data_IF_912551685642
#
_entry.id   IF_912551685642
#
_cell.length_a   1.000
_cell.length_b   1.000
_cell.length_c   1.000
_cell.angle_alpha   90.00
_cell.angle_beta   90.00
_cell.angle_gamma   90.00
#
_symmetry.space_group_name_H-M   'P 1'
#
loop_
_entity.id
_entity.type
_entity.pdbx_description
1 polymer ?
#
# COMPACT_ATOMS: atom_id res chain seq x y z
N UNK A 1 26.04 -36.54 12.89
CA UNK A 1 25.01 -35.24 12.44
C UNK A 1 25.76 -34.01 11.63
N UNK A 2 24.84 -34.31 10.34
CA UNK A 2 25.13 -33.35 9.03
C UNK A 2 25.24 -31.65 9.47
N UNK A 3 26.46 -31.30 9.34
CA UNK A 3 26.39 -30.07 9.66
C UNK A 3 25.70 -29.23 8.51
N UNK A 4 24.51 -28.53 8.57
CA UNK A 4 23.75 -27.90 8.45
C UNK A 4 24.28 -26.53 7.79
N UNK A 5 24.28 -26.50 6.44
CA UNK A 5 24.95 -25.57 5.53
C UNK A 5 24.53 -24.15 6.42
N UNK A 6 25.67 -23.18 6.41
CA UNK A 6 25.85 -21.80 6.69
C UNK A 6 24.49 -21.00 5.99
N UNK A 7 24.11 -21.37 5.03
CA UNK A 7 22.83 -20.72 4.11
C UNK A 7 21.80 -20.91 5.28
N UNK A 8 21.75 -22.48 5.66
CA UNK A 8 20.47 -23.20 5.69
C UNK A 8 20.28 -22.69 7.20
N UNK A 9 21.24 -22.40 8.19
CA UNK A 9 21.17 -21.72 9.48
C UNK A 9 20.76 -20.42 9.71
N UNK A 10 21.34 -19.26 8.46
CA UNK A 10 21.17 -18.17 8.26
C UNK A 10 19.10 -17.93 8.33
N UNK A 11 18.68 -18.54 6.99
CA UNK A 11 17.17 -18.47 6.69
C UNK A 11 16.21 -19.50 7.53
N UNK A 12 16.82 -20.15 8.33
CA UNK A 12 16.40 -20.81 9.73
C UNK A 12 16.03 -19.58 10.78
N UNK A 13 17.02 -18.96 10.63
CA UNK A 13 17.04 -17.70 12.20
C UNK A 13 15.88 -16.32 11.25
N UNK A 14 16.18 -16.09 9.82
CA UNK A 14 15.31 -15.03 8.99
C UNK A 14 14.17 -15.38 9.44
N UNK A 15 13.82 -17.21 9.64
CA UNK A 15 12.13 -17.49 9.37
C UNK A 15 12.01 -17.14 10.89
N UNK A 16 12.65 -17.18 11.72
CA UNK A 16 12.38 -17.19 12.88
C UNK A 16 12.30 -16.02 13.29
N UNK A 17 12.33 -14.99 12.90
CA UNK A 17 12.62 -13.34 12.92
C UNK A 17 11.34 -12.99 11.98
N UNK A 18 10.52 -13.95 11.50
CA UNK A 18 8.92 -13.74 10.73
C UNK A 18 9.22 -13.04 9.42
N UNK A 19 10.51 -13.63 8.86
CA UNK A 19 11.20 -13.44 7.43
C UNK A 19 10.34 -14.03 6.66
N UNK A 20 10.00 -13.81 5.83
CA UNK A 20 9.37 -14.32 4.16
C UNK A 20 10.66 -14.72 3.46
N UNK A 21 10.60 -16.26 2.99
CA UNK A 21 11.63 -17.29 2.52
C UNK A 21 11.20 -17.51 1.17
N UNK A 22 11.62 -17.24 0.14
CA UNK A 22 11.47 -17.93 -1.18
C UNK A 22 12.78 -18.78 -1.46
N UNK A 23 12.51 -20.28 -1.52
CA UNK A 23 13.24 -21.11 -1.20
C UNK A 23 13.47 -21.58 -3.08
N UNK A 24 12.28 -21.68 -3.86
CA UNK A 24 12.35 -21.97 -5.16
C UNK A 24 13.30 -20.46 -6.41
N UNK A 25 13.51 -21.30 -6.90
CA UNK A 25 14.40 -20.47 -7.74
C UNK A 25 13.72 -19.20 -8.58
N UNK A 26 13.98 -18.02 -7.92
CA UNK A 26 12.76 -17.10 -9.33
C UNK A 26 13.33 -16.68 -10.74
N UNK A 27 11.97 -16.12 -11.37
CA UNK A 27 13.14 -15.57 -12.71
C UNK A 27 13.33 -14.77 -13.27
N UNK A 28 13.63 -14.08 -12.11
CA UNK A 28 14.57 -12.61 -11.95
C UNK A 28 16.05 -12.84 -12.14
N UNK A 29 16.15 -12.03 -12.98
CA UNK A 29 17.51 -11.62 -13.00
C UNK A 29 17.85 -10.48 -12.57
N UNK A 30 18.86 -10.68 -11.13
CA UNK A 30 19.17 -10.11 -10.49
C UNK A 30 19.99 -8.61 -10.85
N UNK A 31 20.95 -9.00 -12.31
CA UNK A 31 21.67 -7.45 -12.90
C UNK A 31 20.98 -6.96 -13.23
N UNK A 32 19.77 -7.55 -14.33
CA UNK A 32 19.01 -7.06 -15.31
C UNK A 32 17.81 -6.45 -14.30
N UNK A 33 17.60 -6.48 -13.56
CA UNK A 33 16.71 -5.98 -12.03
C UNK A 33 16.87 -4.84 -11.65
N UNK A 34 17.75 -4.84 -11.11
CA UNK A 34 18.85 -4.08 -10.42
C UNK A 34 19.61 -2.72 -10.76
N UNK A 35 19.81 -3.10 -12.46
CA UNK A 35 20.18 -1.71 -13.10
C UNK A 35 19.00 -1.16 -13.22
N UNK A 36 17.37 -0.89 -13.13
CA UNK A 36 16.70 -0.22 -13.08
C UNK A 36 15.97 0.60 -12.40
N UNK A 37 17.38 0.42 -10.87
CA UNK A 37 17.08 1.62 -9.48
C UNK A 37 18.72 2.29 -9.60
N UNK A 38 18.41 3.38 -8.38
CA UNK A 38 19.36 4.10 -8.56
C UNK A 38 19.47 4.34 -7.04
N UNK A 39 20.58 4.57 -6.49
CA UNK A 39 20.50 5.34 -5.20
C UNK A 39 20.18 4.51 -3.68
N UNK A 40 20.06 4.87 -2.67
CA UNK A 40 19.60 4.02 -1.66
C UNK A 40 18.55 3.12 -2.31
N UNK A 41 17.61 2.94 -2.75
CA UNK A 41 16.33 1.79 -2.83
C UNK A 41 17.01 0.58 -3.82
N UNK A 42 18.01 0.69 -4.74
CA UNK A 42 18.91 -0.19 -5.33
C UNK A 42 19.44 -1.02 -3.91
N UNK A 43 20.32 -0.31 -3.24
CA UNK A 43 20.64 -1.08 -2.02
C UNK A 43 19.46 -1.96 -0.85
N UNK A 44 18.53 -1.24 -1.25
CA UNK A 44 17.60 -1.96 0.41
C UNK A 44 17.24 -3.00 -0.96
N UNK A 45 17.29 -2.72 -1.76
CA UNK A 45 16.36 -3.93 -2.53
C UNK A 45 16.91 -5.28 -2.81
N UNK A 46 18.06 -5.24 -3.25
CA UNK A 46 19.96 -6.10 -2.82
C UNK A 46 19.57 -6.87 -1.60
N UNK A 47 19.37 -5.53 -0.25
CA UNK A 47 19.49 -6.37 1.08
C UNK A 47 18.49 -7.10 1.06
N UNK A 48 17.11 -6.57 0.53
CA UNK A 48 15.71 -7.08 0.87
C UNK A 48 16.10 -8.92 -0.03
N UNK A 49 16.38 -8.77 -1.46
CA UNK A 49 16.56 -10.22 -1.76
C UNK A 49 17.53 -10.96 -0.90
N UNK A 50 18.84 -10.72 -0.97
CA UNK A 50 19.74 -11.32 -0.04
C UNK A 50 19.05 -11.54 1.81
N UNK A 51 18.00 -11.32 1.72
CA UNK A 51 17.07 -11.67 3.68
C UNK A 51 16.59 -12.59 3.22
N UNK A 52 15.87 -12.73 1.62
CA UNK A 52 14.32 -13.41 1.10
C UNK A 52 14.75 -14.60 0.21
N UNK A 53 15.56 -14.58 -0.27
CA UNK A 53 16.38 -15.46 -1.37
C UNK A 53 17.28 -16.36 -1.46
N UNK A 54 16.68 -17.71 -1.37
CA UNK A 54 17.62 -18.80 -0.78
C UNK A 54 19.00 -18.89 -1.78
N UNK A 55 18.13 -19.05 -2.99
CA UNK A 55 18.83 -18.63 -4.33
C UNK A 55 19.91 -17.75 -4.76
N UNK A 56 19.05 -16.65 -4.62
CA UNK A 56 20.04 -15.47 -5.24
C UNK A 56 21.04 -14.45 -4.10
N UNK A 57 20.93 -14.98 -2.56
CA UNK A 57 21.07 -14.50 -1.15
C UNK A 57 22.51 -14.04 -1.51
N UNK A 58 23.54 -15.03 -1.54
CA UNK A 58 24.89 -14.71 -1.47
C UNK A 58 25.80 -13.38 -2.93
N UNK A 59 24.61 -13.79 -4.21
CA UNK A 59 25.50 -13.10 -5.22
C UNK A 59 24.42 -11.38 -4.70
N UNK A 60 23.15 -11.15 -4.51
CA UNK A 60 22.47 -9.81 -4.01
C UNK A 60 23.61 -9.55 -2.64
N UNK A 61 23.90 -9.98 -1.72
CA UNK A 61 24.79 -9.40 -0.88
C UNK A 61 26.33 -8.98 -1.55
N UNK A 62 26.75 -9.77 -2.06
CA UNK A 62 27.65 -9.29 -2.65
C UNK A 62 27.90 -8.34 -3.34
N UNK A 63 26.58 -7.89 -4.34
CA UNK A 63 26.56 -6.73 -5.07
C UNK A 63 26.29 -5.67 -4.09
N UNK A 64 25.31 -5.60 -2.95
CA UNK A 64 24.83 -5.13 -2.16
C UNK A 64 26.33 -4.30 -1.47
N UNK A 65 27.52 -5.02 -1.13
CA UNK A 65 28.08 -4.66 -0.25
C UNK A 65 29.17 -3.42 -1.25
N UNK A 66 29.33 -4.17 -2.51
CA UNK A 66 30.46 -3.61 -3.35
C UNK A 66 29.88 -2.18 -3.91
N UNK A 67 28.53 -2.00 -3.75
CA UNK A 67 27.57 -0.64 -4.43
C UNK A 67 27.87 -0.01 -3.35
N UNK A 68 27.16 -0.27 -1.82
CA UNK A 68 27.35 0.14 -0.74
C UNK A 68 29.04 1.20 -0.26
N UNK A 69 30.23 0.32 -0.55
CA UNK A 69 31.26 0.76 -0.68
C UNK A 69 31.48 1.80 -1.45
N UNK A 70 31.31 1.95 -2.26
CA UNK A 70 31.03 3.76 -3.51
C UNK A 70 30.15 4.89 -2.78
N UNK A 71 29.36 4.56 -1.89
CA UNK A 71 28.66 5.47 -0.21
C UNK A 71 29.59 5.79 0.29
N UNK A 72 28.40 6.25 1.46
CA UNK A 72 29.25 6.50 2.66
C UNK A 72 28.18 6.38 3.93
N UNK A 73 26.94 5.49 3.75
CA UNK A 73 26.55 4.76 4.37
C UNK A 73 26.94 3.63 5.37
N UNK A 74 27.52 3.75 6.43
CA UNK A 74 27.94 2.70 7.19
C UNK A 74 26.68 1.66 7.81
N UNK A 75 26.10 1.96 8.26
CA UNK A 75 24.66 1.35 8.91
C UNK A 75 24.73 0.48 7.74
N UNK A 76 23.79 0.94 6.75
CA UNK A 76 23.90 -0.22 5.31
C UNK A 76 25.10 -0.98 5.51
N UNK A 77 26.24 -0.61 5.08
CA UNK A 77 27.39 -1.86 5.72
C UNK A 77 26.95 -2.75 6.70
N UNK A 78 27.00 -2.29 7.81
CA UNK A 78 26.95 -3.12 8.60
C UNK A 78 26.02 -4.41 8.79
N UNK A 79 24.23 -4.09 8.19
CA UNK A 79 23.36 -4.75 8.13
C UNK A 79 24.10 -6.06 6.96
N UNK A 80 24.29 -5.16 5.60
CA UNK A 80 24.17 -6.27 4.62
C UNK A 80 25.68 -7.06 5.09
N UNK A 81 26.74 -6.58 5.86
CA UNK A 81 27.67 -7.88 6.57
C UNK A 81 27.61 -8.41 7.42
N UNK A 82 26.17 -8.17 7.84
CA UNK A 82 26.21 -8.87 9.26
C UNK A 82 25.18 -10.21 8.40
N UNK A 83 24.78 -10.02 7.38
CA UNK A 83 24.01 -10.93 6.28
C UNK A 83 24.98 -12.15 5.74
N UNK A 84 25.48 -11.30 5.30
CA UNK A 84 26.74 -12.30 4.49
C UNK A 84 28.01 -13.27 5.49
N UNK A 85 27.88 -12.23 6.27
CA UNK A 85 28.54 -13.78 7.21
C UNK A 85 27.87 -14.34 8.11
N UNK A 86 27.11 -14.26 7.91
CA UNK A 86 26.26 -15.85 8.40
C UNK A 86 25.88 -16.46 7.19
N UNK A 87 25.44 -16.17 6.38
CA UNK A 87 24.83 -16.82 5.24
C UNK A 87 26.30 -16.88 4.22
N UNK A 88 27.26 -16.95 4.26
CA UNK A 88 28.42 -17.45 3.57
C UNK A 88 29.86 -16.74 4.05
N UNK A 89 30.10 -17.36 5.28
CA UNK A 89 31.17 -17.21 6.06
C UNK A 89 32.51 -17.19 5.04
N UNK A 90 32.54 -18.05 4.19
CA UNK A 90 34.32 -18.50 3.64
C UNK A 90 34.16 -17.43 2.39
N UNK A 91 32.75 -16.56 1.95
CA UNK A 91 33.37 -15.44 1.04
C UNK A 91 34.26 -14.30 1.62
N UNK A 92 35.28 -13.72 0.42
CA UNK A 92 36.16 -12.95 1.03
C UNK A 92 35.17 -11.60 1.60
N UNK A 93 34.10 -11.48 1.44
CA UNK A 93 33.01 -10.06 1.78
C UNK A 93 32.58 -10.50 3.08
N UNK A 94 32.76 -11.72 3.87
CA UNK A 94 32.10 -12.02 5.14
C UNK A 94 33.44 -11.40 5.91
N UNK A 95 34.42 -10.96 5.69
CA UNK A 95 35.32 -10.46 6.41
C UNK A 95 35.18 -8.93 6.79
N UNK A 96 35.20 -8.60 7.68
CA UNK A 96 34.94 -7.12 8.16
C UNK A 96 35.77 -6.15 8.05
N UNK A 97 35.29 -4.97 7.29
CA UNK A 97 36.75 -4.11 6.77
C UNK A 97 36.56 -2.82 7.35
N UNK A 98 36.63 -2.88 8.69
CA UNK A 98 36.75 -2.06 9.75
C UNK A 98 38.04 -0.77 9.54
N UNK A 99 38.57 -0.89 9.01
CA UNK A 99 39.57 0.00 8.39
C UNK A 99 39.01 1.23 7.19
N UNK A 100 37.62 0.80 6.18
CA UNK A 100 36.88 1.12 5.41
C UNK A 100 36.16 2.19 6.84
N UNK A 101 35.10 1.29 7.27
CA UNK A 101 34.00 2.07 8.65
C UNK A 101 34.84 3.29 9.12
N UNK A 102 35.99 3.04 9.94
CA UNK A 102 36.90 4.11 10.26
C UNK A 102 37.08 5.12 9.67
N UNK A 103 37.22 5.40 8.29
CA UNK A 103 37.42 5.93 7.49
C UNK A 103 36.15 6.95 7.31
N UNK A 104 35.62 6.14 6.81
CA UNK A 104 34.35 7.05 6.41
C UNK A 104 33.65 7.66 7.56
N UNK A 105 33.10 6.98 8.82
CA UNK A 105 32.92 7.61 9.59
C UNK A 105 33.76 8.71 10.24
N UNK A 106 35.14 8.92 9.94
CA UNK A 106 35.84 10.33 10.41
C UNK A 106 35.49 11.19 9.28
N UNK A 107 35.28 11.16 7.75
CA UNK A 107 34.79 11.56 6.70
C UNK A 107 33.86 12.66 7.12
N UNK A 108 32.50 11.36 7.21
CA UNK A 108 31.37 12.09 7.54
C UNK A 108 31.17 12.89 8.94
N UNK A 109 31.63 12.14 9.87
CA UNK A 109 31.75 13.05 10.74
C UNK A 109 32.30 14.61 11.27
N UNK A 110 34.01 14.77 10.09
CA UNK A 110 34.46 16.07 9.48
C UNK A 110 33.55 17.23 8.84
N UNK A 111 32.81 16.27 7.61
CA UNK A 111 32.05 16.93 6.66
C UNK A 111 30.89 17.39 7.63
N UNK A 112 29.86 16.45 7.78
CA UNK A 112 29.14 16.95 8.83
C UNK A 112 29.49 18.59 9.82
N UNK A 113 30.39 18.75 10.59
CA UNK A 113 30.89 19.60 11.46
C UNK A 113 31.03 20.98 10.50
N UNK A 114 32.02 20.38 9.28
CA UNK A 114 32.27 21.52 8.22
C UNK A 114 31.25 22.01 7.88
N UNK A 115 29.88 21.12 7.55
CA UNK A 115 28.37 22.25 7.38
C UNK A 115 27.78 22.87 8.18
N UNK A 116 27.61 22.19 9.56
CA UNK A 116 27.18 23.06 10.54
C UNK A 116 27.57 23.85 10.81
N UNK A 117 29.12 24.16 10.79
CA UNK A 117 29.73 25.86 11.01
C UNK A 117 29.54 26.73 10.35
N UNK A 118 29.44 26.21 8.39
CA UNK A 118 29.19 27.27 7.66
C UNK A 118 27.60 27.59 7.74
N UNK A 119 26.51 26.73 8.47
CA UNK A 119 25.30 27.10 8.63
C UNK A 119 25.15 28.07 9.88
N UNK A 120 25.99 27.85 10.73
CA UNK A 120 25.57 28.77 11.97
C UNK A 120 26.63 30.32 11.31
N UNK A 121 27.49 30.11 10.42
CA UNK A 121 27.97 32.32 9.94
C UNK A 121 27.14 31.84 9.01
N UNK A 122 26.15 31.44 8.30
CA UNK A 122 24.89 31.79 7.64
C UNK A 122 23.61 32.17 8.32
N UNK A 123 23.32 31.86 9.63
CA UNK A 123 22.45 32.25 10.55
C UNK A 123 23.26 33.40 11.04
N UNK A 124 24.77 33.82 11.58
CA UNK A 124 25.04 34.95 11.92
C UNK A 124 25.03 36.35 10.62
N UNK A 125 25.01 36.00 9.81
CA UNK A 125 25.19 36.88 8.48
C UNK A 125 23.50 37.15 8.48
N UNK A 126 22.07 36.19 8.79
CA UNK A 126 20.80 36.57 8.47
C UNK A 126 20.57 36.67 7.19
N UNK A 127 21.34 36.38 6.07
CA UNK A 127 20.85 35.84 5.02
C UNK A 127 19.90 34.14 4.61
N UNK A 128 18.65 34.69 4.56
CA UNK A 128 17.70 33.38 4.08
C UNK A 128 17.93 32.18 3.81
N UNK A 129 18.39 32.92 2.05
CA UNK A 129 18.70 31.80 0.88
C UNK A 129 19.87 31.23 1.40
N UNK A 130 21.32 31.74 1.98
CA UNK A 130 22.30 31.03 2.36
C UNK A 130 21.99 29.93 3.63
N UNK A 131 20.77 30.20 4.57
CA UNK A 131 20.31 29.45 6.08
C UNK A 131 19.44 28.43 5.13
N UNK A 132 18.85 28.78 4.29
CA UNK A 132 17.97 27.57 3.79
C UNK A 132 18.50 26.63 2.93
N UNK A 133 20.28 26.81 1.80
CA UNK A 133 20.74 25.91 1.15
C UNK A 133 21.54 25.37 2.25
N UNK A 134 22.57 26.13 2.86
CA UNK A 134 23.00 25.43 4.66
C UNK A 134 21.99 23.98 4.93
N UNK A 135 20.73 24.41 5.04
CA UNK A 135 20.32 23.18 5.68
C UNK A 135 19.89 22.02 4.69
N UNK A 136 19.56 22.36 3.49
CA UNK A 136 19.58 21.64 2.31
C UNK A 136 20.53 20.50 2.04
N UNK A 137 22.45 21.11 2.07
CA UNK A 137 23.33 20.59 1.91
C UNK A 137 23.38 19.65 3.43
N UNK A 138 23.09 20.09 4.71
CA UNK A 138 23.30 19.32 6.08
C UNK A 138 22.42 17.92 5.86
N UNK A 139 21.29 18.31 5.21
CA UNK A 139 20.03 17.38 4.77
C UNK A 139 20.57 15.92 3.98
N UNK A 140 20.75 16.66 2.80
CA UNK A 140 21.25 15.93 1.81
C UNK A 140 22.42 15.06 2.42
N UNK A 141 23.56 15.96 3.16
CA UNK A 141 24.55 14.61 3.58
C UNK A 141 24.13 13.92 4.76
N UNK A 142 23.04 13.96 5.55
CA UNK A 142 22.82 13.09 6.68
C UNK A 142 21.78 12.03 5.80
N UNK A 143 20.86 12.26 5.15
CA UNK A 143 20.44 11.81 4.42
C UNK A 143 21.62 10.25 3.32
N UNK A 144 22.72 10.70 2.62
CA UNK A 144 23.53 10.31 1.97
C UNK A 144 24.20 9.39 2.89
N UNK A 145 24.47 9.73 4.36
CA UNK A 145 25.21 8.93 5.10
C UNK A 145 24.04 7.59 6.29
N UNK A 146 22.74 7.85 5.67
CA UNK A 146 22.04 7.16 6.46
C UNK A 146 21.56 7.56 7.73
N UNK A 147 21.82 8.91 8.48
CA UNK A 147 21.26 9.73 9.48
C UNK A 147 19.40 10.04 9.26
N UNK A 148 18.89 9.52 8.85
CA UNK A 148 17.35 9.68 7.95
C UNK A 148 16.39 10.90 9.20
N UNK A 149 16.77 10.42 10.18
CA UNK A 149 16.00 11.43 11.54
C UNK A 149 16.65 12.67 11.49
N UNK A 150 18.05 12.97 11.67
CA UNK A 150 19.13 14.29 11.49
C UNK A 150 18.35 14.81 9.87
N UNK A 151 18.41 14.83 9.01
CA UNK A 151 18.08 14.75 7.36
C UNK A 151 16.42 15.22 7.90
N UNK A 152 15.75 14.53 8.16
CA UNK A 152 14.21 15.08 8.08
C UNK A 152 14.55 16.22 9.17
N UNK A 153 15.01 16.66 10.25
CA UNK A 153 15.09 17.80 11.11
C UNK A 153 15.93 18.67 10.61
N UNK A 154 16.59 18.52 9.52
CA UNK A 154 17.19 19.62 8.88
C UNK A 154 16.26 20.07 7.56
N UNK A 155 15.79 19.44 7.18
CA UNK A 155 14.68 19.58 5.92
C UNK A 155 13.61 20.40 6.53
N UNK A 156 13.16 20.24 7.66
CA UNK A 156 11.96 20.71 8.55
C UNK A 156 12.55 22.21 9.06
N UNK A 157 13.59 22.26 9.57
CA UNK A 157 14.74 23.52 9.51
C UNK A 157 14.76 24.16 8.00
N UNK A 158 14.99 23.77 7.39
CA UNK A 158 15.08 24.19 6.05
C UNK A 158 13.72 25.08 5.51
N UNK A 159 12.70 24.55 5.84
CA UNK A 159 10.99 24.81 5.49
C UNK A 159 11.10 26.37 6.18
N UNK A 160 11.80 26.78 7.29
CA UNK A 160 11.65 28.13 7.75
C UNK A 160 11.82 29.45 6.61
N UNK A 161 13.06 28.73 5.98
CA UNK A 161 14.06 29.63 4.98
C UNK A 161 13.40 29.65 3.67
N UNK A 162 11.72 28.87 3.18
CA UNK A 162 11.21 28.57 2.06
C UNK A 162 10.53 30.12 1.72
N UNK A 163 10.75 30.27 0.07
CA UNK A 163 10.28 31.65 -0.37
C UNK A 163 9.41 31.91 -1.40
N UNK A 164 10.22 30.58 -2.33
CA UNK A 164 9.52 30.16 -3.36
C UNK A 164 8.84 28.82 -3.79
N UNK A 165 7.70 28.76 -4.76
CA UNK A 165 7.06 27.59 -4.86
C UNK A 165 7.51 26.70 -4.78
N UNK A 166 8.85 26.80 -5.65
CA UNK A 166 10.01 25.67 -5.90
C UNK A 166 10.53 25.32 -5.19
N UNK A 167 10.97 25.99 -4.07
CA UNK A 167 11.43 26.05 -2.88
C UNK A 167 10.68 25.02 -1.82
N UNK A 168 9.38 25.61 -1.94
CA UNK A 168 8.38 24.24 -1.10
C UNK A 168 8.29 23.02 -1.43
N UNK A 169 8.51 22.65 -2.78
CA UNK A 169 8.63 21.28 -3.56
C UNK A 169 9.52 20.83 -3.02
N UNK A 170 10.93 21.30 -3.51
CA UNK A 170 11.81 20.67 -3.27
C UNK A 170 12.09 20.04 -1.87
N UNK A 171 11.75 20.99 -0.71
CA UNK A 171 11.09 20.90 0.48
C UNK A 171 10.77 19.35 0.94
N UNK A 172 9.47 19.82 0.33
CA UNK A 172 8.42 18.81 0.12
C UNK A 172 9.00 17.00 -0.36
N UNK A 173 9.78 17.28 -1.42
CA UNK A 173 10.18 16.09 -2.15
C UNK A 173 11.57 15.40 -1.52
N UNK A 174 12.29 16.46 -0.41
CA UNK A 174 13.13 15.84 0.36
C UNK A 174 12.61 15.56 1.42
N UNK A 175 11.83 15.66 2.28
CA UNK A 175 11.03 14.83 3.45
C UNK A 175 10.78 13.76 3.03
N UNK A 176 9.79 13.53 1.58
CA UNK A 176 9.12 12.74 1.38
C UNK A 176 9.72 11.61 1.26
N UNK A 177 11.54 11.38 0.62
CA UNK A 177 12.22 10.43 0.11
C UNK A 177 12.62 9.98 1.48
N UNK A 178 13.09 10.87 2.65
CA UNK A 178 13.33 10.81 3.58
C UNK A 178 12.53 9.48 4.29
N UNK A 179 11.39 9.94 4.40
CA UNK A 179 10.09 9.02 5.44
C UNK A 179 9.44 7.71 4.03
N UNK A 180 10.17 8.07 3.10
CA UNK A 180 9.78 6.56 2.38
C UNK A 180 11.08 5.68 2.97
N UNK A 181 12.20 6.08 2.80
CA UNK A 181 13.38 5.59 3.30
C UNK A 181 13.15 5.02 4.67
N UNK A 182 12.30 5.97 5.81
CA UNK A 182 12.03 5.08 7.08
C UNK A 182 10.71 4.29 7.03
N UNK A 183 9.82 4.33 6.19
CA UNK A 183 8.46 3.49 5.48
C UNK A 183 7.54 4.21 6.58
N UNK A 184 7.84 5.26 6.91
CA UNK A 184 6.94 6.21 7.28
C UNK A 184 5.22 6.78 6.49
N UNK A 185 4.78 5.85 6.06
CA UNK A 185 3.83 6.14 5.06
C UNK A 185 2.83 7.21 5.07
N UNK A 186 2.49 7.35 6.66
CA UNK A 186 1.56 8.55 7.24
C UNK A 186 2.22 10.14 6.90
N UNK A 187 3.17 10.10 7.11
CA UNK A 187 4.11 11.18 6.88
C UNK A 187 4.64 11.34 5.69
N UNK A 188 4.72 10.15 4.47
CA UNK A 188 4.87 10.49 3.24
C UNK A 188 3.38 11.05 2.70
N UNK A 189 2.21 10.62 2.74
CA UNK A 189 1.17 11.64 2.77
C UNK A 189 0.81 12.86 3.14
N UNK A 190 1.14 12.99 4.34
CA UNK A 190 1.15 14.38 4.70
C UNK A 190 2.22 15.74 4.65
N UNK A 191 3.50 15.38 3.65
CA UNK A 191 3.85 15.67 3.06
C UNK A 191 4.12 15.65 1.27
N UNK A 192 3.30 15.14 0.89
CA UNK A 192 2.52 14.97 -0.09
C UNK A 192 1.74 15.74 -0.49
N UNK A 193 0.60 15.94 0.47
CA UNK A 193 -0.47 17.34 0.31
C UNK A 193 -0.18 18.54 0.51
N UNK A 194 0.88 18.20 1.05
CA UNK A 194 1.45 20.12 0.89
C UNK A 194 2.23 20.55 -0.23
N UNK A 195 2.84 19.78 -1.21
CA UNK A 195 3.13 19.76 -2.12
C UNK A 195 2.23 19.80 -3.37
N UNK A 196 1.24 19.21 -3.39
CA UNK A 196 0.10 19.12 -4.50
C UNK A 196 -0.79 20.55 -4.10
N UNK A 197 -0.97 20.91 -2.84
CA UNK A 197 -1.65 22.30 -2.55
C UNK A 197 -1.30 23.56 -3.12
N UNK A 198 0.11 23.34 -3.52
CA UNK A 198 0.79 24.66 -3.60
C UNK A 198 1.35 24.67 -5.47
N UNK A 199 1.08 23.45 -6.21
CA UNK A 199 0.85 23.30 -7.70
C UNK A 199 -0.06 23.55 -8.57
N UNK A 200 0.22 24.81 -9.10
CA UNK A 200 -0.52 25.26 -10.12
C UNK A 200 -0.61 25.25 -11.86
N UNK A 201 -1.56 24.76 -12.20
CA UNK A 201 -1.35 25.02 -13.99
C UNK A 201 -0.65 23.95 -14.21
N UNK A 202 1.07 24.00 -15.36
CA UNK A 202 1.93 23.18 -15.18
C UNK A 202 2.59 22.60 -14.49
N UNK A 203 3.17 23.23 -13.93
CA UNK A 203 4.14 22.52 -12.72
C UNK A 203 3.20 21.25 -11.93
N UNK A 204 2.07 21.45 -11.99
CA UNK A 204 1.14 20.32 -11.32
C UNK A 204 1.36 19.16 -12.53
N UNK A 205 1.19 19.43 -13.74
CA UNK A 205 1.68 18.10 -14.79
C UNK A 205 3.15 17.69 -14.80
N UNK A 206 3.95 18.19 -14.21
CA UNK A 206 5.06 17.71 -14.00
C UNK A 206 5.52 17.00 -12.87
N UNK A 207 4.97 17.37 -11.63
CA UNK A 207 5.30 16.84 -10.26
C UNK A 207 3.73 15.54 -10.09
N UNK A 208 2.84 15.76 -11.15
CA UNK A 208 1.53 14.69 -10.87
C UNK A 208 2.41 12.96 -10.90
N UNK A 209 2.85 12.80 -11.76
CA UNK A 209 3.39 10.93 -11.93
C UNK A 209 4.01 10.86 -10.63
N UNK A 210 5.07 11.77 -10.30
CA UNK A 210 6.02 11.73 -9.08
C UNK A 210 4.82 11.64 -7.73
N UNK A 211 4.38 12.52 -7.49
CA UNK A 211 3.19 12.23 -6.69
C UNK A 211 1.86 11.02 -6.18
N UNK A 212 1.41 10.74 -7.58
CA UNK A 212 0.56 9.55 -7.76
C UNK A 212 1.36 8.56 -7.40
N UNK A 213 2.40 8.16 -8.06
CA UNK A 213 3.38 7.21 -7.86
C UNK A 213 3.60 6.78 -6.36
N UNK A 214 4.27 8.23 -5.49
CA UNK A 214 4.44 7.92 -4.06
C UNK A 214 3.55 7.68 -3.10
N UNK A 215 2.05 8.87 -3.59
CA UNK A 215 0.73 8.47 -2.95
C UNK A 215 0.96 6.55 -3.09
N UNK A 216 0.35 5.96 -4.04
CA UNK A 216 0.37 5.14 -4.49
C UNK A 216 1.15 3.73 -3.44
N UNK A 217 2.37 3.97 -3.08
CA UNK A 217 3.35 3.52 -2.54
C UNK A 217 2.71 3.03 -1.13
N UNK A 218 2.72 4.48 -0.71
CA UNK A 218 2.14 4.62 0.68
C UNK A 218 1.05 4.21 0.95
N UNK A 219 -0.36 3.66 0.40
CA UNK A 219 -1.21 3.73 0.51
C UNK A 219 -1.38 2.15 0.30
N UNK A 220 -0.27 1.51 -0.45
CA UNK A 220 -0.14 0.33 -0.76
C UNK A 220 0.33 -0.11 1.07
N UNK A 221 1.32 0.30 1.48
CA UNK A 221 2.06 0.01 2.83
C UNK A 221 0.77 0.33 4.20
N UNK A 222 -0.30 1.44 3.95
CA UNK A 222 -1.68 1.47 4.81
C UNK A 222 -2.62 0.55 4.43
N UNK A 223 -2.33 -0.49 3.71
CA UNK A 223 -3.33 -1.46 3.07
C UNK A 223 -4.69 -0.92 2.39
N UNK A 224 -4.46 0.40 1.93
CA UNK A 224 -5.33 0.76 0.78
C UNK A 224 -5.20 0.65 -0.49
N UNK A 225 -5.79 -0.55 -0.59
CA UNK A 225 -5.37 -0.88 -1.41
C UNK A 225 -5.92 -0.32 -3.10
N UNK A 226 -7.42 -0.13 -3.06
CA UNK A 226 -8.21 -0.08 -4.15
C UNK A 226 -8.03 1.84 -4.66
N UNK A 227 -7.53 2.91 -3.35
CA UNK A 227 -6.79 3.98 -3.63
C UNK A 227 -5.28 3.65 -4.03
N UNK A 228 -4.72 2.91 -3.62
CA UNK A 228 -3.33 2.70 -4.53
C UNK A 228 -3.39 2.38 -5.56
N UNK A 229 -4.24 1.47 -6.01
CA UNK A 229 -4.55 1.17 -7.65
C UNK A 229 -5.05 2.58 -8.16
N UNK A 230 -6.19 2.90 -7.40
CA UNK A 230 -6.38 4.13 -8.28
C UNK A 230 -5.01 5.45 -8.97
N UNK A 231 -4.35 5.42 -7.98
CA UNK A 231 -2.96 6.28 -7.57
C UNK A 231 -2.21 5.85 -8.72
N UNK A 232 -2.02 4.32 -9.11
CA UNK A 232 -0.71 3.59 -9.78
C UNK A 232 -1.28 4.38 -11.44
N UNK A 233 -2.68 3.90 -11.70
CA UNK A 233 -3.44 3.78 -12.83
C UNK A 233 -3.74 5.28 -13.61
N UNK A 234 -3.03 6.12 -12.73
CA UNK A 234 -2.98 7.68 -13.26
C UNK A 234 -1.42 8.22 -13.44
N UNK A 235 -0.31 7.31 -13.70
CA UNK A 235 0.69 7.47 -13.36
C UNK A 235 0.88 7.61 -15.01
N UNK A 236 1.52 8.85 -15.31
CA UNK A 236 1.61 8.92 -16.86
C UNK A 236 3.33 7.93 -17.47
N UNK A 237 3.35 7.61 -18.58
CA UNK A 237 4.07 6.89 -19.13
C UNK A 237 5.19 7.34 -19.68
N UNK A 238 4.51 9.07 -20.15
CA UNK A 238 5.65 9.54 -20.72
C UNK A 238 6.95 10.23 -19.87
N UNK A 239 6.79 9.95 -18.39
CA UNK A 239 7.74 10.77 -17.96
C UNK A 239 9.32 9.57 -17.85
N UNK A 240 10.38 10.40 -17.95
CA UNK A 240 11.42 9.52 -17.73
C UNK A 240 11.72 8.79 -16.38
N UNK A 241 12.02 7.63 -16.32
CA UNK A 241 12.10 7.02 -15.41
C UNK A 241 13.50 7.16 -14.72
N UNK A 242 14.61 8.17 -15.37
CA UNK A 242 15.27 9.07 -14.09
C UNK A 242 14.70 10.27 -13.54
N UNK A 243 13.44 10.25 -13.47
CA UNK A 243 13.06 11.13 -12.18
C UNK A 243 12.39 10.33 -10.97
N UNK A 244 11.98 9.06 -10.94
CA UNK A 244 11.44 8.20 -9.78
C UNK A 244 12.03 7.08 -9.89
N UNK A 245 13.21 6.78 -10.66
CA UNK A 245 13.88 5.56 -10.33
C UNK A 245 15.11 4.67 -8.97
N UNK A 246 15.07 6.46 -7.94
CA UNK A 246 15.33 6.07 -7.44
C UNK A 246 14.43 5.76 -5.89
N UNK A 247 13.18 5.55 -6.66
CA UNK A 247 12.25 5.20 -5.47
C UNK A 247 11.19 3.57 -6.01
N UNK A 248 11.11 3.92 -7.30
CA UNK A 248 10.43 2.55 -8.04
C UNK A 248 10.95 2.41 -9.98
N UNK A 249 10.55 1.28 -10.32
CA UNK A 249 10.71 1.02 -11.51
C UNK A 249 9.37 1.16 -12.39
N UNK A 250 9.45 1.23 -13.97
CA UNK A 250 7.99 1.25 -14.81
C UNK A 250 7.35 -0.01 -14.39
N UNK A 251 8.08 -1.26 -14.42
CA UNK A 251 7.97 -2.61 -13.95
C UNK A 251 6.91 -2.33 -12.45
N UNK A 252 7.60 -1.88 -11.88
CA UNK A 252 7.03 -2.17 -10.21
C UNK A 252 5.46 -1.11 -10.27
N UNK A 253 5.14 -0.37 -11.42
CA UNK A 253 4.11 0.13 -11.71
C UNK A 253 2.89 -0.34 -12.10
N UNK A 254 3.65 -1.07 -12.90
CA UNK A 254 2.92 -2.33 -13.80
C UNK A 254 2.16 -3.17 -12.70
N UNK A 255 3.34 -3.93 -11.95
CA UNK A 255 2.73 -4.92 -11.30
C UNK A 255 1.88 -4.37 -9.93
N UNK A 256 2.61 -3.18 -9.38
CA UNK A 256 0.97 -2.85 -8.57
C UNK A 256 0.20 -2.42 -8.68
N UNK A 257 -0.07 -1.39 -9.52
CA UNK A 257 -1.13 -1.06 -9.93
C UNK A 257 -2.08 -2.36 -11.00
N UNK A 258 -1.41 -3.10 -11.55
CA UNK A 258 -2.12 -4.39 -11.86
C UNK A 258 -2.64 -5.47 -10.72
N UNK A 259 -1.98 -5.63 -9.98
CA UNK A 259 -2.35 -6.66 -9.28
C UNK A 259 -3.71 -6.22 -8.26
N UNK A 260 -3.07 -5.06 -7.87
CA UNK A 260 -4.19 -3.99 -6.71
C UNK A 260 -5.59 -3.85 -7.74
N UNK A 261 -5.42 -3.44 -8.68
CA UNK A 261 -6.44 -2.91 -9.44
C UNK A 261 -7.38 -5.00 -9.64
N UNK A 262 -6.86 -5.76 -9.65
CA UNK A 262 -7.33 -7.00 -9.98
C UNK A 262 -7.53 -7.51 -8.95
N UNK A 263 -7.40 -7.14 -7.46
CA UNK A 263 -7.97 -7.43 -6.33
C UNK A 263 -9.50 -6.85 -6.20
N UNK A 264 -9.08 -5.37 -6.40
CA UNK A 264 -9.88 -4.71 -5.37
C UNK A 264 -11.42 -4.25 -6.47
N UNK A 265 -10.72 -3.95 -8.41
CA UNK A 265 -11.92 -3.74 -9.27
C UNK A 265 -12.78 -4.77 -9.06
N UNK A 266 -14.22 -4.32 -9.82
CA UNK A 266 -14.60 -5.31 -10.62
C UNK A 266 -14.27 -5.34 -11.92
N UNK A 267 -15.17 -6.28 -13.04
CA UNK A 267 -14.95 -6.53 -14.25
C UNK A 267 -14.86 -5.68 -14.93
N UNK A 268 -16.21 -4.55 -15.00
CA UNK A 268 -16.00 -3.82 -15.88
C UNK A 268 -15.36 -2.58 -15.34
N UNK A 269 -14.39 -1.73 -14.46
CA UNK A 269 -13.65 -1.44 -14.28
C UNK A 269 -12.46 -1.83 -14.02
N UNK A 270 -11.65 -3.16 -14.28
CA UNK A 270 -10.54 -3.44 -14.93
C UNK A 270 -10.82 -3.57 -16.40
N UNK A 271 -11.73 -3.28 -17.36
CA UNK A 271 -11.57 -3.72 -18.74
C UNK A 271 -11.52 -1.76 -19.03
N UNK A 272 -12.15 -0.87 -18.32
CA UNK A 272 -12.47 0.10 -18.69
C UNK A 272 -10.96 1.24 -18.06
N UNK A 273 -10.65 0.64 -17.06
CA UNK A 273 -9.29 1.47 -16.27
C UNK A 273 -8.35 0.76 -16.12
N UNK A 274 -8.08 0.13 -16.70
CA UNK A 274 -6.73 -1.26 -16.70
C UNK A 274 -6.33 -1.36 -18.34
N UNK A 275 -6.90 -2.30 -18.98
CA UNK A 275 -6.86 -2.34 -20.69
C UNK A 275 -7.26 -2.00 -21.27
N UNK A 276 -7.98 -0.58 -21.21
CA UNK A 276 -8.64 0.44 -22.43
C UNK A 276 -7.95 1.81 -21.83
N UNK A 277 -6.94 1.68 -20.95
CA UNK A 277 -6.51 2.85 -20.43
C UNK A 277 -4.93 3.06 -20.98
N UNK A 278 -4.82 3.62 -22.32
CA UNK A 278 -3.50 3.78 -22.90
C UNK A 278 -2.61 3.90 -22.51
N UNK A 279 -2.20 5.16 -21.11
CA UNK A 279 -1.11 5.19 -20.31
C UNK A 279 -0.51 3.84 -19.61
N UNK A 280 -1.75 3.28 -18.82
CA UNK A 280 -1.30 2.55 -18.05
C UNK A 280 -0.79 1.15 -18.97
N UNK A 281 -1.70 0.93 -20.09
CA UNK A 281 -1.24 -0.46 -21.11
C UNK A 281 0.12 -0.25 -21.29
N UNK A 282 0.90 1.14 -21.57
CA UNK A 282 1.97 1.21 -21.73
C UNK A 282 3.45 0.26 -20.79
N UNK A 283 3.19 0.42 -19.89
CA UNK A 283 3.33 -0.09 -18.62
C UNK A 283 3.15 -1.58 -18.50
N UNK A 284 1.55 -2.52 -19.12
CA UNK A 284 1.94 -3.53 -18.77
C UNK A 284 1.68 -4.12 -20.05
N UNK A 285 2.79 -3.59 -21.00
CA UNK A 285 3.79 -3.74 -22.26
C UNK A 285 4.61 -4.54 -22.10
N UNK A 286 5.45 -3.87 -21.21
CA UNK A 286 6.68 -4.65 -20.29
C UNK A 286 6.31 -5.90 -19.32
N UNK A 287 5.24 -5.84 -18.62
CA UNK A 287 4.62 -7.04 -17.74
C UNK A 287 3.53 -7.86 -18.22
N UNK A 288 3.97 -8.65 -19.38
CA UNK A 288 2.84 -9.29 -19.98
C UNK A 288 2.22 -10.28 -19.35
N UNK A 289 2.81 -10.44 -18.37
CA UNK A 289 2.28 -12.04 -17.27
C UNK A 289 1.21 -11.23 -16.64
N UNK A 290 1.35 -9.93 -16.20
CA UNK A 290 -0.02 -8.83 -14.93
C UNK A 290 -1.01 -8.55 -16.06
N UNK A 291 -0.81 -8.30 -17.07
CA UNK A 291 -1.73 -7.87 -18.22
C UNK A 291 -3.05 -9.32 -18.93
N UNK A 292 -2.02 -10.46 -19.26
CA UNK A 292 -2.27 -11.82 -19.40
C UNK A 292 -3.61 -11.99 -18.15
N UNK A 293 -3.07 -12.20 -17.17
CA UNK A 293 -3.93 -12.47 -15.43
C UNK A 293 -5.13 -11.80 -15.85
N UNK A 294 -5.00 -10.04 -16.28
CA UNK A 294 -6.37 -9.49 -15.86
C UNK A 294 -7.24 -9.42 -16.92
N UNK A 295 -6.54 -9.96 -18.48
CA UNK A 295 -7.30 -10.11 -19.49
C UNK A 295 -8.04 -11.58 -19.37
N UNK A 296 -7.84 -12.63 -18.79
CA UNK A 296 -8.09 -13.64 -18.49
C UNK A 296 -9.29 -13.99 -17.32
N UNK A 297 -9.05 -12.92 -16.21
CA UNK A 297 -10.17 -12.45 -15.09
C UNK A 297 -11.26 -12.12 -16.00
N UNK A 298 -11.30 -11.01 -17.02
CA UNK A 298 -12.26 -10.07 -17.44
C UNK A 298 -13.17 -11.19 -18.59
N UNK A 299 -12.53 -12.05 -19.19
CA UNK A 299 -12.69 -13.41 -20.03
C UNK A 299 -13.64 -14.78 -19.11
N UNK A 300 -13.60 -14.66 -17.73
CA UNK A 300 -14.34 -15.94 -17.02
C UNK A 300 -13.45 -16.78 -17.35
N UNK A 301 -12.17 -16.64 -17.91
CA UNK A 301 -10.83 -18.04 -17.66
C UNK A 301 -10.05 -17.91 -16.33
N UNK A 302 -10.59 -18.44 -14.96
CA UNK A 302 -10.22 -17.98 -13.78
C UNK A 302 -9.44 -18.83 -12.98
N UNK A 303 -9.29 -19.79 -13.91
CA UNK A 303 -8.11 -20.76 -13.50
C UNK A 303 -7.14 -20.58 -14.09
N UNK A 304 -6.85 -20.34 -15.11
CA UNK A 304 -5.62 -20.13 -15.93
C UNK A 304 -5.02 -18.77 -15.32
N UNK A 305 -6.22 -17.54 -14.85
CA UNK A 305 -5.85 -16.41 -14.17
C UNK A 305 -4.71 -16.35 -13.22
N UNK A 306 -5.48 -17.33 -11.77
CA UNK A 306 -4.78 -18.08 -10.68
C UNK A 306 -3.54 -18.61 -11.23
N UNK A 307 -3.16 -19.50 -12.02
CA UNK A 307 -1.77 -20.47 -12.42
C UNK A 307 -1.18 -19.22 -12.93
N UNK A 308 -1.43 -18.44 -13.78
CA UNK A 308 -0.49 -17.46 -14.29
C UNK A 308 0.08 -16.14 -12.53
N UNK A 309 -0.85 -15.84 -12.27
CA UNK A 309 -0.50 -15.38 -10.67
C UNK A 309 0.43 -16.25 -10.06
N UNK A 310 0.50 -17.42 -9.50
CA UNK A 310 1.14 -18.40 -9.17
C UNK A 310 2.67 -18.53 -9.43
N UNK A 311 2.39 -18.63 -10.82
CA UNK A 311 3.90 -18.38 -11.75
C UNK A 311 4.76 -17.54 -11.77
N UNK A 312 3.97 -16.36 -10.78
CA UNK A 312 4.50 -14.74 -10.87
C UNK A 312 5.31 -14.36 -9.20
N UNK A 313 4.44 -15.35 -8.44
CA UNK A 313 4.29 -14.96 -7.08
C UNK A 313 6.14 -15.47 -5.99
N UNK A 314 6.45 -16.05 -6.71
CA UNK A 314 7.79 -15.84 -6.32
C UNK A 314 8.84 -14.56 -6.46
N UNK A 315 8.72 -14.03 -7.53
CA UNK A 315 9.27 -12.81 -7.85
C UNK A 315 8.87 -11.50 -7.27
N UNK A 316 7.31 -11.72 -6.92
CA UNK A 316 6.70 -10.65 -6.09
C UNK A 316 6.46 -10.77 -4.77
N UNK A 317 7.11 -12.09 -4.27
CA UNK A 317 7.80 -12.02 -2.50
C UNK A 317 9.04 -11.61 -2.52
N UNK A 318 9.75 -11.29 -3.58
CA UNK A 318 11.37 -10.81 -3.54
C UNK A 318 11.29 -9.23 -3.68
N UNK A 319 9.76 -8.85 -3.80
CA UNK A 319 9.49 -6.97 -3.97
C UNK A 319 10.03 -6.42 -2.30
N UNK A 320 10.39 -5.30 -2.21
CA UNK A 320 10.61 -4.27 -1.08
C UNK A 320 9.25 -3.72 -0.46
N UNK A 321 7.93 -3.88 -1.17
CA UNK A 321 7.12 -3.16 -1.15
C UNK A 321 6.11 -4.00 -0.37
N UNK A 322 5.57 -4.78 -1.97
CA UNK A 322 4.34 -5.96 -1.70
C UNK A 322 4.96 -7.53 -1.74
N UNK A 323 6.26 -7.32 -1.14
CA UNK A 323 6.54 -9.04 -0.37
C UNK A 323 5.50 -9.42 1.04
N UNK A 324 5.04 -8.42 2.02
CA UNK A 324 3.87 -8.16 2.97
C UNK A 324 2.30 -8.52 2.74
N UNK A 325 2.25 -8.15 1.63
CA UNK A 325 0.70 -8.02 0.87
C UNK A 325 0.55 -9.13 -0.34
N UNK A 326 1.62 -9.69 -0.39
CA UNK A 326 1.18 -10.88 -1.43
C UNK A 326 0.58 -11.68 -1.18
N UNK A 327 0.47 -12.36 0.11
CA UNK A 327 -0.45 -13.24 0.57
C UNK A 327 -2.36 -12.65 0.69
N UNK A 328 -2.19 -12.37 1.34
CA UNK A 328 -3.44 -11.00 1.30
C UNK A 328 -4.11 -11.06 -0.02
N UNK A 329 -2.79 -10.09 -0.68
CA UNK A 329 -3.55 -9.94 -2.52
C UNK A 329 -4.20 -10.89 -3.12
N UNK A 330 -3.36 -12.29 -3.32
CA UNK A 330 -3.48 -13.39 -3.56
C UNK A 330 -4.68 -13.92 -3.44
N UNK A 331 -4.86 -14.06 -2.10
CA UNK A 331 -6.33 -14.73 -1.28
C UNK A 331 -7.54 -13.68 -1.54
N UNK A 332 -7.36 -12.52 -1.37
CA UNK A 332 -8.62 -11.79 -2.09
C UNK A 332 -8.81 -11.54 -3.93
N UNK A 333 -7.74 -11.77 -4.30
CA UNK A 333 -8.61 -12.69 -6.06
C UNK A 333 -8.64 -13.62 -5.90
N UNK A 334 -8.31 -14.60 -5.86
CA UNK A 334 -8.45 -16.45 -5.45
C UNK A 334 -10.35 -15.93 -4.74
N UNK A 335 -10.54 -15.73 -3.73
CA UNK A 335 -12.11 -15.19 -3.41
C UNK A 335 -12.87 -14.71 -4.26
N UNK A 336 -12.14 -13.44 -4.64
CA UNK A 336 -12.69 -13.13 -6.30
C UNK A 336 -13.40 -13.74 -7.54
N UNK A 337 -12.39 -14.57 -7.85
CA UNK A 337 -12.49 -15.52 -8.88
C UNK A 337 -13.72 -16.58 -8.75
N UNK A 338 -13.92 -16.96 -7.57
CA UNK A 338 -14.54 -18.30 -6.99
C UNK A 338 -15.69 -17.46 -7.36
N UNK A 339 -16.34 -16.54 -6.61
CA UNK A 339 -17.59 -15.78 -6.74
C UNK A 339 -17.85 -15.19 -7.82
N UNK A 340 -17.28 -14.94 -8.72
CA UNK A 340 -17.04 -14.05 -10.22
C UNK A 340 -17.51 -15.64 -10.99
N UNK A 341 -16.84 -16.74 -11.05
CA UNK A 341 -17.55 -17.94 -11.49
C UNK A 341 -18.42 -18.18 -10.93
N UNK A 342 -18.83 -18.09 -9.64
CA UNK A 342 -20.24 -18.77 -9.20
C UNK A 342 -21.51 -17.69 -9.70
N UNK A 343 -21.23 -17.03 -9.84
CA UNK A 343 -22.84 -15.47 -9.99
C UNK A 343 -23.01 -16.07 -11.03
N UNK A 344 -22.63 -16.70 -12.25
CA UNK A 344 -23.71 -17.31 -13.42
C UNK A 344 -24.33 -18.64 -13.09
N UNK A 345 -24.60 -19.11 -12.41
CA UNK A 345 -24.77 -20.54 -12.14
C UNK A 345 -25.67 -20.07 -10.88
N UNK A 346 -26.71 -20.98 -10.79
CA UNK A 346 -27.56 -21.43 -9.48
C UNK A 346 -27.06 -22.65 -8.70
N UNK A 347 -26.69 -23.30 -8.81
CA UNK A 347 -25.97 -24.55 -8.31
C UNK A 347 -24.94 -25.06 -9.16
N UNK A 348 -23.93 -25.48 -8.79
CA UNK A 348 -22.20 -25.82 -8.83
C UNK A 348 -22.59 -27.20 -7.95
N UNK A 349 -21.51 -28.02 -8.96
CA UNK A 349 -20.97 -29.26 -8.37
C UNK A 349 -19.38 -29.05 -7.77
N UNK A 350 -19.54 -29.82 -6.44
CA UNK A 350 -18.00 -29.52 -5.76
C UNK A 350 -16.98 -30.05 -6.49
N UNK A 351 -17.40 -31.20 -7.02
CA UNK A 351 -15.88 -31.51 -7.84
C UNK A 351 -15.53 -30.49 -9.49
N UNK A 352 -16.93 -29.42 -9.58
CA UNK A 352 -16.57 -28.77 -10.64
C UNK A 352 -15.93 -27.52 -10.68
N UNK A 353 -15.76 -27.25 -8.93
CA UNK A 353 -15.16 -26.36 -8.00
C UNK A 353 -14.18 -26.67 -7.95
N UNK A 354 -13.60 -28.06 -7.53
CA UNK A 354 -12.29 -28.56 -6.75
C UNK A 354 -11.06 -28.74 -8.83
N UNK A 355 -12.33 -29.41 -9.59
CA UNK A 355 -11.56 -29.10 -11.23
C UNK A 355 -10.99 -27.84 -11.61
N UNK A 356 -11.62 -26.80 -10.81
CA UNK A 356 -11.19 -24.95 -11.31
C UNK A 356 -10.20 -24.03 -10.39
N UNK A 357 -10.33 -24.94 -9.11
CA UNK A 357 -9.60 -23.77 -8.09
C UNK A 357 -9.05 -24.97 -6.78
N UNK A 358 -8.87 -26.04 -6.83
CA UNK A 358 -8.12 -26.95 -5.75
C UNK A 358 -7.00 -27.39 -6.68
N UNK A 359 -5.97 -27.53 -5.66
CA UNK A 359 -4.84 -28.27 -6.12
C UNK A 359 -4.75 -29.51 -5.78
N UNK A 360 -4.06 -30.52 -6.87
CA UNK A 360 -4.50 -31.88 -6.52
C UNK A 360 -3.81 -32.43 -5.33
N UNK A 361 -5.52 -33.52 -5.01
CA UNK A 361 -5.59 -33.39 -4.22
C UNK A 361 -6.10 -32.94 -2.62
N UNK A 362 -6.52 -31.50 -2.48
CA UNK A 362 -6.77 -30.58 -1.96
C UNK A 362 -8.36 -30.24 -2.34
N UNK A 363 -9.20 -29.90 -1.38
CA UNK A 363 -10.76 -30.04 -1.64
C UNK A 363 -11.31 -28.26 -1.38
N UNK A 364 -11.77 -27.75 -1.84
CA UNK A 364 -12.14 -25.93 -1.44
C UNK A 364 -12.74 -25.89 -0.46
N UNK A 365 -13.95 -27.15 -0.17
CA UNK A 365 -14.62 -26.84 0.78
C UNK A 365 -14.77 -26.24 2.31
N UNK A 366 -13.78 -25.95 3.07
CA UNK A 366 -13.45 -25.20 3.90
C UNK A 366 -12.88 -24.13 3.88
N UNK A 367 -12.90 -23.61 2.67
CA UNK A 367 -12.40 -21.92 2.00
C UNK A 367 -13.61 -21.67 1.55
N UNK A 368 -14.54 -22.09 0.69
CA UNK A 368 -16.10 -22.11 0.85
C UNK A 368 -16.83 -21.68 1.93
N UNK A 369 -17.01 -22.35 2.68
CA UNK A 369 -17.47 -22.38 4.39
C UNK A 369 -16.89 -21.41 4.67
N UNK A 370 -15.62 -20.82 4.96
CA UNK A 370 -14.60 -19.92 5.06
C UNK A 370 -15.32 -18.37 4.25
N UNK A 371 -15.93 -18.34 3.37
CA UNK A 371 -16.26 -17.43 2.23
C UNK A 371 -18.21 -16.90 2.65
N UNK A 372 -18.74 -18.15 3.09
CA UNK A 372 -20.28 -17.96 2.99
C UNK A 372 -20.08 -17.63 4.70
N UNK A 373 -19.71 -18.26 5.54
CA UNK A 373 -19.60 -17.37 6.82
C UNK A 373 -19.14 -16.01 7.02
N UNK A 374 -18.16 -15.36 6.25
CA UNK A 374 -17.47 -14.42 6.15
C UNK A 374 -18.54 -13.66 5.25
N UNK A 375 -19.56 -13.81 4.71
CA UNK A 375 -20.85 -13.01 3.80
C UNK A 375 -20.43 -12.62 2.15
N UNK A 376 -18.99 -13.14 2.05
CA UNK A 376 -18.10 -12.83 1.17
C UNK A 376 -19.07 -13.55 -0.41
N UNK A 377 -19.64 -15.01 0.21
CA UNK A 377 -20.35 -15.48 -1.49
C UNK A 377 -21.44 -15.79 -0.47
N UNK A 378 -23.21 -15.78 -1.43
CA UNK A 378 -23.86 -15.88 -1.04
C UNK A 378 -24.83 -16.93 -1.53
N UNK A 379 -24.12 -18.12 -0.76
CA UNK A 379 -24.30 -19.79 -0.85
C UNK A 379 -24.34 -20.03 0.22
N UNK A 380 -25.40 -21.17 0.05
CA UNK A 380 -25.52 -23.12 0.73
C UNK A 380 -25.21 -23.85 0.29
N UNK A 381 -24.10 -24.21 1.55
CA UNK A 381 -23.45 -25.71 1.00
C UNK A 381 -24.12 -26.85 1.31
N UNK A 382 -24.79 -27.73 0.25
CA UNK A 382 -25.18 -29.39 0.80
C UNK A 382 -24.41 -30.08 0.51
N UNK A 383 -23.89 -30.63 1.75
CA UNK A 383 -22.82 -31.65 2.05
C UNK A 383 -23.58 -33.00 1.43
N UNK A 384 -24.74 -33.68 1.25
CA UNK A 384 -24.95 -34.76 1.27
C UNK A 384 -24.80 -35.16 -0.57
N UNK A 385 -25.42 -33.96 -1.19
CA UNK A 385 -25.44 -33.97 -2.70
C UNK A 385 -24.14 -33.25 -3.39
N UNK A 386 -23.16 -32.82 -2.67
CA UNK A 386 -22.01 -32.57 -3.31
C UNK A 386 -22.14 -30.92 -3.74
N UNK A 387 -22.99 -29.89 -3.38
CA UNK A 387 -23.64 -29.00 -4.37
C UNK A 387 -23.46 -27.87 -3.67
N UNK A 388 -22.98 -26.75 -3.82
CA UNK A 388 -23.10 -24.94 -3.98
C UNK A 388 -24.13 -24.90 -4.46
N UNK A 389 -24.88 -23.81 -3.39
CA UNK A 389 -26.75 -23.70 -4.38
C UNK A 389 -26.71 -21.92 -3.90
N UNK A 390 -27.19 -21.43 -5.06
CA UNK A 390 -27.03 -19.99 -4.90
C UNK A 390 -28.38 -19.53 -3.91
N UNK A 391 -27.38 -18.76 -2.95
CA UNK A 391 -28.89 -18.03 -2.38
C UNK A 391 -29.94 -16.97 -2.87
N UNK A 392 -31.00 -17.82 -3.17
CA UNK A 392 -32.11 -16.62 -4.20
C UNK A 392 -32.80 -16.04 -3.41
N UNK A 393 -32.76 -15.15 -2.51
CA UNK A 393 -34.16 -15.15 -1.48
C UNK A 393 -35.38 -14.44 -2.44
N UNK A 394 -36.40 -14.38 -2.33
CA UNK A 394 -37.32 -14.05 -3.08
C UNK A 394 -37.59 -12.77 -2.92
N UNK A 395 -37.60 -11.74 -3.69
CA UNK A 395 -37.39 -10.08 -3.43
C UNK A 395 -38.51 -9.81 -2.65
N UNK A 396 -39.75 -10.72 -3.19
CA UNK A 396 -40.99 -9.79 -2.72
C UNK A 396 -41.14 -10.07 -1.21
N UNK A 397 -40.46 -11.45 -0.55
CA UNK A 397 -40.86 -11.67 0.85
C UNK A 397 -39.82 -10.91 1.47
N UNK A 398 -38.52 -10.46 0.83
CA UNK A 398 -37.08 -9.57 1.78
C UNK A 398 -38.29 -8.12 1.71
N UNK A 399 -38.73 -7.70 0.49
CA UNK A 399 -39.45 -6.25 0.54
C UNK A 399 -40.89 -6.36 1.64
N UNK A 400 -41.56 -7.28 1.58
CA UNK A 400 -42.74 -7.83 3.34
C UNK A 400 -42.04 -7.66 4.17
N UNK A 401 -41.13 -8.07 4.50
CA UNK A 401 -40.15 -8.55 5.45
C UNK A 401 -39.85 -6.86 6.35
N UNK A 402 -38.91 -6.33 5.36
CA UNK A 402 -38.17 -5.09 5.23
C UNK A 402 -39.78 -3.84 5.92
N UNK A 403 -40.98 -4.05 5.35
CA UNK A 403 -41.93 -3.14 5.40
C UNK A 403 -42.36 -3.49 6.98
N UNK A 404 -42.49 -4.67 7.11
CA UNK A 404 -42.64 -5.22 8.28
C UNK A 404 -42.25 -4.63 9.61
N UNK A 405 -40.46 -4.82 9.48
CA UNK A 405 -39.74 -4.02 10.03
C UNK A 405 -39.40 -2.78 10.09
N UNK A 406 -40.12 -1.86 9.62
CA UNK A 406 -40.47 -0.29 9.29
C UNK A 406 -41.28 -0.15 10.07
N UNK A 407 -42.58 -0.80 10.18
CA UNK A 407 -43.64 -1.02 10.96
C UNK A 407 -43.76 -0.66 12.23
N UNK A 408 -43.09 -1.67 12.36
CA UNK A 408 -42.68 -2.29 13.97
C UNK A 408 -42.46 -1.31 14.36
N UNK A 409 -40.79 -0.70 13.72
CA UNK A 409 -40.25 0.73 14.47
C UNK A 409 -40.60 1.87 14.39
N UNK A 410 -41.42 2.05 13.49
CA UNK A 410 -42.23 3.37 13.86
C UNK A 410 -43.05 3.40 14.99
N UNK A 411 -43.82 1.88 14.74
CA UNK A 411 -45.02 1.96 16.36
C UNK A 411 -44.35 2.55 17.33
N UNK A 412 -43.31 1.79 17.57
CA UNK A 412 -42.03 1.70 18.70
C UNK A 412 -41.93 3.20 18.76
N UNK A 413 -41.12 4.16 18.27
CA UNK A 413 -40.58 5.04 17.95
C UNK A 413 -41.85 6.02 18.44
N UNK A 414 -43.45 5.80 17.80
CA UNK A 414 -45.00 6.49 18.45
C UNK A 414 -44.97 6.38 19.47
N UNK A 415 -44.64 5.44 20.13
CA UNK A 415 -44.99 4.51 21.34
C UNK A 415 -44.50 5.82 22.48
N UNK A 416 -42.87 5.05 22.34
CA UNK A 416 -42.33 6.31 22.81
C UNK A 416 -42.61 7.58 23.06
N UNK A 417 -42.81 8.36 21.92
CA UNK A 417 -42.96 10.26 21.90
C UNK A 417 -44.12 10.47 22.42
N UNK A 418 -45.57 9.09 22.71
CA UNK A 418 -46.50 9.28 23.43
C UNK A 418 -46.28 9.35 24.78
N UNK A 419 -45.57 8.26 24.94
CA UNK A 419 -45.33 8.51 26.59
C UNK A 419 -44.24 9.94 26.77
N UNK A 420 -43.22 9.93 26.56
CA UNK A 420 -42.36 11.06 26.75
C UNK A 420 -43.77 12.22 26.55
N UNK A 421 -44.55 12.21 25.60
CA UNK A 421 -45.26 13.56 26.15
C UNK A 421 -46.35 13.92 27.31
N UNK A 422 -47.23 11.91 27.54
CA UNK A 422 -47.51 12.32 28.50
C UNK A 422 -47.04 12.02 29.76
N UNK A 423 -45.38 11.79 30.02
CA UNK A 423 -44.87 12.07 31.25
C UNK A 423 -44.53 13.84 31.50
N UNK A 424 -44.65 14.66 30.54
CA UNK A 424 -43.92 15.85 30.58
C UNK A 424 -45.09 16.71 30.85
N UNK A 425 -46.58 15.94 30.59
CA UNK A 425 -47.61 16.40 30.78
C UNK A 425 -48.12 16.00 32.31
N UNK A 426 -47.91 15.51 32.75
CA UNK A 426 -47.70 15.31 34.20
C UNK A 426 -46.44 15.68 35.18
N UNK A 427 -45.89 16.61 34.20
CA UNK A 427 -44.88 17.41 34.98
C UNK A 427 -43.82 16.10 35.70
N UNK A 428 -43.26 15.32 35.04
CA UNK A 428 -42.31 14.10 35.58
C UNK A 428 -41.50 14.60 34.42
N UNK A 429 -40.80 15.66 34.35
CA UNK A 429 -39.47 16.11 33.58
C UNK A 429 -37.98 15.69 34.70
N UNK A 430 -37.22 15.55 33.71
CA UNK A 430 -36.13 14.80 34.90
C UNK A 430 -35.59 16.99 34.74
N UNK A 431 -35.52 16.79 35.86
CA UNK A 431 -34.91 18.47 36.08
C UNK A 431 -33.27 17.87 36.29
N UNK A 432 -32.46 18.20 35.02
CA UNK A 432 -31.40 18.43 34.93
C UNK A 432 -30.74 19.56 35.62
N UNK A 433 -30.02 19.15 36.40
CA UNK A 433 -29.40 20.33 37.62
C UNK A 433 -28.69 21.10 36.49
N UNK A 434 -29.42 22.16 36.69
CA UNK A 434 -28.90 23.52 35.91
C UNK A 434 -28.12 24.31 36.99
N UNK A 435 -27.15 24.65 36.52
CA UNK A 435 -25.79 25.00 37.19
C UNK A 435 -26.46 26.77 37.26
N UNK A 436 -26.15 27.25 38.57
CA UNK A 436 -26.92 28.66 38.93
C UNK A 436 -26.22 29.59 38.25
N UNK A 437 -27.35 31.03 38.29
CA UNK A 437 -27.61 31.52 37.64
C UNK A 437 -26.54 32.72 37.52
N UNK A 438 -25.97 32.80 35.84
CA UNK A 438 -25.45 34.05 35.37
C UNK A 438 -26.13 34.48 34.24
N UNK A 439 -25.96 35.98 34.39
CA UNK A 439 -26.96 37.11 33.82
C UNK A 439 -26.64 37.38 32.05
N UNK A 440 -27.07 37.12 31.01
CA UNK A 440 -27.50 37.82 29.89
C UNK A 440 -27.86 37.18 28.47
N UNK A 441 -29.03 37.68 28.40
CA UNK A 441 -28.97 37.57 26.66
C UNK A 441 -30.36 36.85 26.21
N UNK A 442 -31.34 37.26 26.00
CA UNK A 442 -32.59 37.06 24.86
C UNK A 442 -31.81 36.22 24.10
N UNK A 443 -33.39 35.18 24.40
CA UNK A 443 -34.30 34.34 22.53
C UNK A 443 -34.00 34.23 21.72
N UNK A 444 -33.62 33.42 21.60
CA UNK A 444 -34.65 32.49 20.23
C UNK A 444 -35.06 30.98 21.02
N UNK A 445 -36.46 31.28 21.32
CA UNK A 445 -37.31 30.04 20.53
C UNK A 445 -38.12 30.07 19.53
N UNK A 446 -38.13 28.72 18.64
CA UNK A 446 -38.69 28.59 17.22
C UNK A 446 -37.81 28.38 16.40
N UNK A 447 -37.33 27.47 16.40
CA UNK A 447 -37.41 26.62 14.67
C UNK A 447 -37.23 24.77 15.00
N UNK A 448 -37.95 24.32 14.79
CA UNK A 448 -38.18 23.14 14.70
C UNK A 448 -39.91 21.82 14.73
N UNK A 449 -40.43 23.03 13.61
CA UNK A 449 -41.53 22.10 13.24
C UNK A 449 -41.41 22.05 11.51
N UNK A 450 -41.19 20.83 10.80
CA UNK A 450 -42.12 20.84 9.51
C UNK A 450 -41.29 20.98 8.17
N UNK A 451 -40.20 19.98 8.04
CA UNK A 451 -40.08 19.55 6.15
C UNK A 451 -40.23 17.84 5.89
N UNK A 452 -41.30 17.60 5.80
CA UNK A 452 -41.38 16.04 5.25
C UNK A 452 -41.23 16.48 3.70
N UNK A 453 -39.95 15.13 3.37
CA UNK A 453 -40.12 14.75 1.70
C UNK A 453 -40.52 13.46 1.65
N UNK A 454 -41.45 13.73 0.66
CA UNK A 454 -42.55 11.87 0.54
C UNK A 454 -41.66 11.15 -0.44
N UNK A 455 -41.27 10.13 -0.54
CA UNK A 455 -40.64 9.09 -1.17
C UNK A 455 -41.97 8.98 -2.38
N UNK A 456 -41.27 9.10 -3.41
CA UNK A 456 -41.71 8.78 -5.17
C UNK A 456 -42.37 7.61 -4.71
N UNK A 457 -43.51 7.31 -5.76
CA UNK A 457 -44.29 6.06 -5.84
C UNK A 457 -44.01 5.89 -7.43
N UNK A 458 -44.02 3.93 -7.52
CA UNK A 458 -43.45 3.91 -8.53
C UNK A 458 -45.45 3.42 -9.49
N UNK A 459 -45.70 4.60 -10.37
CA UNK A 459 -46.58 4.18 -12.05
C UNK A 459 -47.62 3.50 -11.58
N UNK A 460 -48.28 3.78 -12.88
CA UNK A 460 -49.54 3.21 -13.11
C UNK A 460 -50.01 3.62 -14.56
N UNK A 461 -49.84 2.14 -15.27
CA UNK A 461 -50.43 2.08 -16.38
C UNK A 461 -52.11 2.16 -16.98
N UNK A 462 -52.26 2.84 -17.63
CA UNK A 462 -53.80 2.53 -18.62
C UNK A 462 -54.17 3.48 -19.52
N UNK A 463 -54.26 3.12 -21.13
CA UNK A 463 -54.83 3.33 -21.74
C UNK A 463 -54.24 3.05 -23.60
#
# INVERSE_FOLDING_TARGET
MSESSPLAAYFAHMRNSGGIIVQEQPKLDLDLYIQNYTGRTKIDRLIHIGKSSVSLCVDALKIAIAEIKKGSDVALYIDAWGCIRLAAPDEPDAQKDQAWIDRVERENKTEAARLETQLKQYKHNLIKESIRMGNEDLGLHFEKTGYLEAAAEAYTRMRQDVTTTKHIIDCGVHLVNVYIARRDWTMVLNNLGKIVGVQSGEEERLYQPYTKLVSGIALLGLKHYKDAANNFLQVDFTIPPAQYNHIASPNDIAVYGGLLALATMDRQELQSRVLDNQSFRSFLEHESHVRKAISLFVNGRYSSCLAILESIRNDCLLDIYLQRHVLSLYSQIRRKCIVQYFIPFSCVTLESLNQAFAQDGESVEMELVSMIREGILKARLDIKEQLLIADQPNPRLEMQKQALEVAAKYEEEAKERLRRISLIAAGLEAAGRTKGPGLGGRGIDEQWYGEGSAPGQPGAVEA
#
